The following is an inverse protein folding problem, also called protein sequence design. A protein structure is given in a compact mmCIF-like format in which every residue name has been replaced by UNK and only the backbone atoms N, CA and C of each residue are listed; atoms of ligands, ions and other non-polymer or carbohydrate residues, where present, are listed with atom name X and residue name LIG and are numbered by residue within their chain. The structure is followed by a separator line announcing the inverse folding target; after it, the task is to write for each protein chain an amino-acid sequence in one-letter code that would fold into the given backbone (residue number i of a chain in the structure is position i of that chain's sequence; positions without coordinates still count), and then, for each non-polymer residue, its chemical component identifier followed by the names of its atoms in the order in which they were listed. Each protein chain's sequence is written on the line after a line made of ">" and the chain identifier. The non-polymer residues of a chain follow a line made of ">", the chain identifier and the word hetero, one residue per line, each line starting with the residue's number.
data_IF_000387345323
#
_entry.id   IF_000387345323
#
_cell.length_a   1.000
_cell.length_b   1.000
_cell.length_c   1.000
_cell.angle_alpha   90.00
_cell.angle_beta   90.00
_cell.angle_gamma   90.00
#
_symmetry.space_group_name_H-M   'P 1'
#
loop_
_entity.id
_entity.type
_entity.pdbx_description
1 polymer ?
#
# COMPACT_ATOMS: atom_id res chain seq x y z
N UNK A 1 67.26 -67.59 48.40
CA UNK A 1 66.86 -67.09 49.46
C UNK A 1 65.54 -66.42 48.85
N UNK A 2 64.07 -67.55 48.67
CA UNK A 2 62.67 -66.56 47.80
C UNK A 2 62.51 -65.15 49.38
N UNK A 3 62.04 -64.19 49.02
CA UNK A 3 60.99 -63.31 49.70
C UNK A 3 60.60 -62.39 48.75
N UNK A 4 59.55 -62.18 48.29
CA UNK A 4 58.11 -61.34 48.87
C UNK A 4 56.84 -60.84 47.82
N UNK A 5 56.47 -61.53 47.34
CA UNK A 5 55.27 -60.94 46.56
C UNK A 5 54.11 -60.08 47.64
N UNK A 6 54.52 -58.53 47.08
CA UNK A 6 52.92 -57.54 47.48
C UNK A 6 52.92 -57.37 46.27
N UNK A 7 51.32 -57.32 45.78
CA UNK A 7 50.06 -57.34 45.99
C UNK A 7 49.87 -55.77 45.53
N UNK A 8 49.15 -56.19 44.27
CA UNK A 8 47.67 -54.99 43.94
C UNK A 8 46.83 -54.03 44.65
N UNK A 9 47.17 -52.90 43.52
CA UNK A 9 46.25 -51.80 43.15
C UNK A 9 46.06 -51.99 41.97
N UNK A 10 45.08 -52.04 41.08
CA UNK A 10 44.81 -51.43 40.11
C UNK A 10 44.17 -50.41 39.81
N UNK A 11 44.36 -48.89 38.98
CA UNK A 11 43.55 -47.70 39.31
C UNK A 11 42.73 -48.10 38.03
N UNK A 12 41.57 -48.37 37.86
CA UNK A 12 40.63 -47.75 36.52
C UNK A 12 40.90 -46.41 36.79
N UNK A 13 41.36 -45.59 35.82
CA UNK A 13 41.11 -44.42 35.43
C UNK A 13 40.59 -44.59 34.36
N UNK A 14 38.81 -43.80 34.93
CA UNK A 14 37.42 -43.59 34.23
C UNK A 14 37.55 -42.49 33.43
N UNK A 15 37.72 -43.39 32.16
CA UNK A 15 37.20 -42.48 30.64
C UNK A 15 35.95 -41.62 31.18
N UNK A 16 35.85 -40.72 31.53
CA UNK A 16 34.82 -39.90 31.57
C UNK A 16 35.36 -39.17 29.97
N UNK A 17 34.64 -39.76 29.39
CA UNK A 17 34.45 -39.17 27.81
C UNK A 17 33.42 -37.99 27.95
N UNK A 18 33.65 -36.79 28.72
CA UNK A 18 32.91 -35.21 28.51
C UNK A 18 32.72 -35.66 27.13
N UNK A 19 31.28 -35.47 27.01
CA UNK A 19 30.83 -35.70 25.77
C UNK A 19 30.08 -34.14 25.39
N UNK A 20 31.84 -33.40 25.18
CA UNK A 20 31.50 -31.80 25.00
C UNK A 20 30.58 -31.77 23.71
N UNK A 21 29.33 -31.50 23.79
CA UNK A 21 28.50 -31.43 22.28
C UNK A 21 29.09 -29.94 21.96
N UNK A 22 29.84 -30.06 20.73
CA UNK A 22 30.07 -28.92 20.09
C UNK A 22 29.05 -27.96 19.43
N UNK A 23 28.17 -27.60 20.63
CA UNK A 23 27.47 -26.27 19.75
C UNK A 23 28.08 -26.08 18.82
N UNK A 24 27.71 -25.99 17.09
CA UNK A 24 28.01 -25.56 15.92
C UNK A 24 27.22 -23.96 16.13
N UNK A 25 28.06 -22.92 16.73
CA UNK A 25 27.99 -21.45 16.28
C UNK A 25 27.74 -21.12 15.21
N UNK A 26 27.11 -21.17 14.57
CA UNK A 26 27.31 -20.52 12.95
C UNK A 26 27.82 -19.31 13.01
N UNK A 27 28.61 -19.02 13.59
CA UNK A 27 28.87 -17.96 13.61
C UNK A 27 30.17 -17.78 12.87
N UNK A 28 30.16 -17.53 11.54
CA UNK A 28 31.10 -17.15 10.82
C UNK A 28 31.37 -15.44 11.26
N UNK A 29 32.49 -15.10 11.71
CA UNK A 29 32.79 -13.78 11.76
C UNK A 29 31.73 -12.80 11.14
N UNK A 30 30.78 -12.46 10.86
CA UNK A 30 30.09 -11.79 10.50
C UNK A 30 30.86 -10.39 9.83
N UNK A 31 31.68 -10.13 8.18
CA UNK A 31 31.93 -8.60 8.19
C UNK A 31 32.07 -7.58 8.97
N UNK A 32 32.73 -6.81 9.48
CA UNK A 32 32.11 -5.48 9.83
C UNK A 32 31.07 -5.03 9.62
N UNK A 33 31.22 -4.42 8.06
CA UNK A 33 30.24 -4.20 7.22
C UNK A 33 28.75 -4.90 7.68
N UNK A 34 28.87 -6.33 7.50
CA UNK A 34 27.32 -7.04 7.99
C UNK A 34 26.38 -6.37 9.83
N UNK A 35 27.31 -6.80 10.01
CA UNK A 35 27.09 -5.94 11.63
C UNK A 35 26.36 -4.35 11.63
N UNK A 36 27.28 -4.14 10.82
CA UNK A 36 26.73 -2.25 10.86
C UNK A 36 25.18 -2.55 9.89
N UNK A 37 25.15 -3.46 8.91
CA UNK A 37 23.31 -3.13 8.34
C UNK A 37 22.85 -3.95 9.40
N UNK A 38 23.07 -5.11 10.15
CA UNK A 38 21.84 -5.82 11.09
C UNK A 38 22.06 -4.71 12.25
N UNK A 39 22.31 -3.79 12.58
CA UNK A 39 22.31 -3.10 13.94
C UNK A 39 21.82 -2.10 12.91
N UNK A 40 21.96 -1.26 12.10
CA UNK A 40 21.16 0.03 11.48
C UNK A 40 20.26 -0.22 10.87
N UNK A 41 19.50 -1.36 10.37
CA UNK A 41 18.44 -1.35 9.54
C UNK A 41 17.13 -1.30 10.55
N UNK A 42 17.43 -2.61 11.25
CA UNK A 42 15.93 -2.32 12.40
C UNK A 42 16.31 -1.08 12.94
N UNK A 43 16.69 -0.67 13.47
CA UNK A 43 16.55 0.90 13.78
C UNK A 43 15.83 1.98 13.08
N UNK A 44 15.95 1.58 11.70
CA UNK A 44 15.13 2.36 10.62
C UNK A 44 14.06 2.29 10.28
N UNK A 45 14.00 0.81 10.22
CA UNK A 45 12.32 0.51 10.50
C UNK A 45 11.10 1.12 10.81
N UNK A 46 11.40 1.78 12.34
CA UNK A 46 9.93 2.52 12.74
C UNK A 46 9.71 4.08 12.24
N UNK A 47 11.22 4.78 11.74
CA UNK A 47 11.27 5.72 11.34
C UNK A 47 10.60 5.76 9.69
N UNK A 48 10.73 4.48 8.74
CA UNK A 48 10.16 4.12 7.73
C UNK A 48 8.66 3.97 8.19
N UNK A 49 8.42 3.27 8.53
CA UNK A 49 6.73 3.06 9.31
C UNK A 49 6.51 4.16 9.43
N UNK A 50 6.66 5.25 10.59
CA UNK A 50 6.28 5.95 10.66
C UNK A 50 6.10 7.13 9.17
N UNK A 51 6.89 7.56 8.79
CA UNK A 51 7.12 8.20 7.46
C UNK A 51 5.66 7.55 6.39
N UNK A 52 5.50 6.09 6.42
CA UNK A 52 4.35 5.68 5.30
C UNK A 52 3.21 6.24 6.12
N UNK A 53 3.14 5.97 7.41
CA UNK A 53 1.98 5.85 8.15
C UNK A 53 1.44 7.54 8.07
N UNK A 54 2.16 8.45 7.82
CA UNK A 54 1.72 9.93 7.78
C UNK A 54 1.32 10.72 6.45
N UNK A 55 2.34 9.83 5.51
CA UNK A 55 2.07 9.88 3.93
C UNK A 55 0.90 9.70 4.04
N UNK A 56 0.75 8.29 4.04
CA UNK A 56 -0.95 7.54 4.00
C UNK A 56 -1.93 8.10 4.70
N UNK A 57 -1.62 8.83 5.91
CA UNK A 57 -2.76 9.75 6.36
C UNK A 57 -3.16 10.54 5.73
N UNK A 58 -2.41 11.54 5.34
CA UNK A 58 -2.77 12.76 4.61
C UNK A 58 -2.65 12.41 3.18
N UNK A 59 -2.46 11.80 2.78
CA UNK A 59 -3.36 11.17 1.15
C UNK A 59 -4.62 10.57 1.55
N UNK A 60 -5.07 10.01 2.43
CA UNK A 60 -6.35 9.87 2.92
C UNK A 60 -7.08 11.04 3.36
N UNK A 61 -6.42 11.94 3.76
CA UNK A 61 -7.09 12.98 3.82
C UNK A 61 -7.47 14.03 2.86
N UNK A 62 -6.02 14.12 2.09
CA UNK A 62 -6.67 14.54 0.48
C UNK A 62 -7.31 14.18 -0.55
N UNK A 63 -7.57 12.83 -0.26
CA UNK A 63 -8.55 11.72 -0.96
C UNK A 63 -9.98 12.17 -0.73
N UNK A 64 -10.15 12.35 0.78
CA UNK A 64 -11.29 12.22 1.13
C UNK A 64 -11.89 14.15 1.10
N UNK A 65 -11.23 15.33 1.16
CA UNK A 65 -11.17 16.62 0.77
C UNK A 65 -11.12 16.66 -0.76
N UNK A 66 -10.85 16.00 -1.86
CA UNK A 66 -10.63 16.28 -2.94
C UNK A 66 -12.20 15.58 -3.73
N UNK A 67 -12.99 15.00 -3.04
CA UNK A 67 -14.05 14.17 -3.48
C UNK A 67 -15.37 15.50 -3.08
N UNK A 68 -15.45 15.66 -1.86
CA UNK A 68 -16.05 16.98 -1.29
C UNK A 68 -16.55 18.11 -2.26
N UNK A 69 -14.71 18.39 -2.74
CA UNK A 69 -14.65 19.17 -3.86
C UNK A 69 -15.33 18.84 -5.09
N UNK A 70 -14.95 17.77 -5.98
CA UNK A 70 -15.33 17.46 -6.79
C UNK A 70 -16.93 17.27 -6.87
N UNK A 71 -17.56 16.50 -5.85
CA UNK A 71 -18.78 16.95 -5.58
C UNK A 71 -19.45 18.31 -5.63
N UNK A 72 -19.16 18.95 -5.09
CA UNK A 72 -19.31 20.57 -5.23
C UNK A 72 -19.66 20.87 -6.77
N UNK A 73 -18.33 20.91 -7.42
CA UNK A 73 -17.89 21.47 -8.82
C UNK A 73 -18.96 20.73 -9.76
N UNK A 74 -19.16 19.71 -9.45
CA UNK A 74 -20.43 19.13 -10.36
C UNK A 74 -21.30 19.38 -10.21
N UNK A 75 -21.97 19.51 -9.00
CA UNK A 75 -23.26 20.48 -8.73
C UNK A 75 -23.41 21.20 -9.71
N UNK A 76 -22.23 22.47 -8.95
CA UNK A 76 -22.26 23.58 -9.78
C UNK A 76 -22.46 23.79 -11.51
N UNK A 77 -21.41 22.74 -12.36
CA UNK A 77 -22.01 22.62 -13.53
C UNK A 77 -22.91 21.79 -14.07
N UNK A 78 -23.66 21.28 -12.80
CA UNK A 78 -24.79 21.03 -13.36
C UNK A 78 -26.13 22.15 -13.24
N UNK A 79 -25.81 22.45 -12.31
CA UNK A 79 -26.87 23.41 -12.40
C UNK A 79 -27.09 24.89 -13.56
N UNK A 80 -25.55 25.27 -13.54
CA UNK A 80 -25.55 26.15 -14.76
C UNK A 80 -26.05 25.15 -16.18
N UNK A 81 -25.69 23.69 -16.43
CA UNK A 81 -25.96 23.10 -17.54
C UNK A 81 -27.35 23.33 -17.51
N UNK A 82 -28.49 22.90 -16.10
CA UNK A 82 -29.82 23.11 -16.19
C UNK A 82 -30.44 24.28 -16.22
N UNK A 83 -29.89 25.75 -15.97
CA UNK A 83 -30.30 27.06 -16.50
C UNK A 83 -30.08 26.87 -17.98
N UNK A 84 -29.00 26.88 -18.99
CA UNK A 84 -28.75 26.81 -20.05
C UNK A 84 -30.28 26.34 -20.51
N UNK A 85 -30.79 24.89 -20.58
CA UNK A 85 -31.41 24.19 -20.91
C UNK A 85 -33.00 24.84 -20.71
N UNK A 86 -32.92 25.40 -19.20
CA UNK A 86 -34.36 26.46 -18.77
C UNK A 86 -34.56 27.47 -19.97
N UNK A 87 -33.39 28.11 -20.55
CA UNK A 87 -33.55 28.79 -20.91
C UNK A 87 -33.62 28.89 -22.81
N UNK A 88 -33.17 27.78 -22.98
CA UNK A 88 -32.94 27.23 -24.30
C UNK A 88 -34.32 26.63 -24.55
N UNK A 89 -34.70 26.29 -23.25
CA UNK A 89 -36.92 25.78 -23.45
C UNK A 89 -37.73 26.62 -23.52
N UNK A 90 -37.21 27.69 -22.91
CA UNK A 90 -37.99 29.15 -22.59
C UNK A 90 -38.21 29.91 -24.03
N UNK A 91 -36.45 29.38 -24.76
CA UNK A 91 -36.92 30.30 -25.94
C UNK A 91 -37.69 29.59 -26.96
N UNK A 92 -37.63 28.52 -26.82
CA UNK A 92 -38.16 27.44 -27.97
C UNK A 92 -39.87 27.75 -27.72
N UNK A 93 -40.30 27.44 -26.59
CA UNK A 93 -41.40 27.78 -26.39
C UNK A 93 -42.18 29.11 -26.61
N UNK A 94 -41.60 30.07 -26.59
CA UNK A 94 -41.61 31.73 -27.16
C UNK A 94 -41.68 31.74 -28.89
N UNK A 95 -40.88 30.83 -29.22
CA UNK A 95 -40.99 30.94 -30.57
C UNK A 95 -42.00 30.30 -31.32
N UNK A 96 -42.68 28.77 -30.53
CA UNK A 96 -43.36 28.02 -30.73
C UNK A 96 -44.64 29.20 -30.49
N UNK A 97 -45.11 29.85 -29.44
CA UNK A 97 -45.97 31.04 -29.41
C UNK A 97 -46.67 32.26 -30.20
N UNK A 98 -45.11 32.30 -31.07
CA UNK A 98 -45.68 33.50 -32.62
C UNK A 98 -46.10 32.28 -33.45
N UNK A 99 -46.97 32.65 -33.96
CA UNK A 99 -48.01 31.80 -34.92
C UNK A 99 -47.25 31.99 -36.09
N UNK A 100 -46.45 31.20 -36.49
CA UNK A 100 -45.62 31.40 -38.00
C UNK A 100 -46.24 30.61 -38.68
N UNK A 101 -46.84 30.89 -40.41
CA UNK A 101 -47.50 30.33 -41.07
C UNK A 101 -46.97 29.08 -41.54
N UNK A 102 -47.93 28.24 -41.16
CA UNK A 102 -47.38 26.96 -41.50
C UNK A 102 -47.02 26.64 -42.96
N UNK A 103 -45.43 26.22 -42.87
CA UNK A 103 -44.88 26.30 -44.22
C UNK A 103 -44.75 24.32 -44.19
N UNK A 104 -45.33 23.77 -45.77
CA UNK A 104 -45.82 22.73 -45.56
C UNK A 104 -44.43 22.04 -45.52
N UNK A 105 -44.25 20.68 -44.93
CA UNK A 105 -43.96 19.49 -44.87
C UNK A 105 -42.77 19.58 -46.10
N UNK A 106 -41.61 19.45 -45.89
CA UNK A 106 -40.48 18.87 -46.49
C UNK A 106 -39.73 17.95 -45.78
N UNK A 107 -39.86 16.65 -46.93
CA UNK A 107 -39.37 15.35 -46.99
C UNK A 107 -37.56 15.20 -46.35
N UNK A 108 -37.69 14.41 -44.89
CA UNK A 108 -36.91 14.31 -44.67
C UNK A 108 -35.79 12.73 -44.53
N UNK A 109 -35.33 13.01 -45.80
CA UNK A 109 -33.91 12.29 -46.38
C UNK A 109 -32.97 11.53 -45.99
N UNK A 110 -32.80 12.28 -44.35
CA UNK A 110 -31.65 12.03 -43.23
C UNK A 110 -31.90 11.14 -42.53
N UNK A 111 -33.56 9.93 -42.30
CA UNK A 111 -33.51 8.77 -41.40
C UNK A 111 -32.84 7.42 -42.20
N UNK A 112 -31.97 6.82 -42.86
CA UNK A 112 -31.44 6.14 -43.21
C UNK A 112 -30.03 5.45 -43.01
N UNK A 113 -29.14 6.17 -42.05
CA UNK A 113 -28.22 5.92 -41.99
C UNK A 113 -27.95 5.65 -40.50
#
# INVERSE_FOLDING_TARGET
>A
MLRVLRHIKGHPKSLHTSMTIRCYSTEKPKSPHAQWYSDVLPAMVPIFLLGSAVYLGLQLAQTRLSHEKYMIEAQERAEILEAQIDALQRSRERDTEIPSPKSPSGNSRWRLW
#
